data_IF_879119747842
#
_entry.id   IF_879119747842
#
_cell.length_a   1.000
_cell.length_b   1.000
_cell.length_c   1.000
_cell.angle_alpha   90.00
_cell.angle_beta   90.00
_cell.angle_gamma   90.00
#
_symmetry.space_group_name_H-M   'P 1'
#
loop_
_entity.id
_entity.type
_entity.pdbx_description
1 polymer ?
#
# COMPACT_ATOMS: atom_id res chain seq x y z
N UNK A 1 9.90 15.97 62.67
CA UNK A 1 10.99 15.74 61.54
C UNK A 1 10.51 14.39 61.04
N UNK A 2 9.12 14.87 60.18
CA UNK A 2 8.59 13.50 59.26
C UNK A 2 7.95 14.46 58.18
N UNK A 3 8.01 14.76 56.70
CA UNK A 3 7.91 14.97 55.63
C UNK A 3 8.50 14.87 54.27
N UNK A 4 8.83 13.84 53.95
CA UNK A 4 10.04 13.60 53.00
C UNK A 4 9.83 12.11 52.32
N UNK A 5 8.72 11.84 52.07
CA UNK A 5 8.56 10.42 51.20
C UNK A 5 7.23 10.37 50.74
N UNK A 6 6.95 11.09 49.09
CA UNK A 6 5.88 10.75 48.54
C UNK A 6 6.17 11.22 47.19
N UNK A 7 7.40 10.87 46.27
CA UNK A 7 7.49 11.56 45.04
C UNK A 7 8.22 10.23 44.34
N UNK A 8 7.91 9.23 44.33
CA UNK A 8 8.81 8.28 43.45
C UNK A 8 7.43 6.87 43.02
N UNK A 9 6.60 6.90 42.42
CA UNK A 9 5.93 5.51 41.63
C UNK A 9 4.90 6.03 40.68
N UNK A 10 4.81 6.49 39.27
CA UNK A 10 4.01 6.22 38.56
C UNK A 10 4.14 6.32 37.31
N UNK A 11 5.32 5.61 36.75
CA UNK A 11 5.82 5.75 35.52
C UNK A 11 6.16 4.12 35.30
N UNK A 12 5.27 3.47 35.32
CA UNK A 12 5.19 2.21 34.83
C UNK A 12 3.62 1.98 34.07
N UNK A 13 3.55 1.38 33.21
CA UNK A 13 2.39 0.91 32.27
C UNK A 13 2.09 2.04 31.26
N UNK A 14 2.99 2.48 30.27
CA UNK A 14 2.76 2.56 28.89
C UNK A 14 3.37 1.95 27.60
N UNK A 15 2.80 0.67 27.75
CA UNK A 15 3.98 -0.56 27.00
C UNK A 15 2.65 0.05 25.72
N UNK A 16 2.62 1.64 24.97
CA UNK A 16 2.51 1.25 23.91
C UNK A 16 2.74 -0.24 22.89
N UNK A 17 1.35 -1.27 23.01
CA UNK A 17 1.35 -1.34 21.90
C UNK A 17 0.91 -1.71 21.05
N UNK A 18 1.75 -0.63 20.31
CA UNK A 18 1.64 -0.39 18.92
C UNK A 18 0.79 -1.40 18.25
N UNK A 19 -0.66 -1.09 17.61
CA UNK A 19 -0.81 -2.27 17.12
C UNK A 19 0.12 -3.09 15.63
N UNK A 20 0.46 -3.86 15.40
CA UNK A 20 1.33 -4.31 14.36
C UNK A 20 0.53 -3.38 13.26
N UNK A 21 1.18 -2.28 12.71
CA UNK A 21 0.95 -1.68 11.71
C UNK A 21 1.43 -2.67 10.33
N UNK A 22 0.14 -2.52 9.64
CA UNK A 22 0.49 -3.54 8.30
C UNK A 22 1.25 -2.46 7.57
N UNK A 23 2.05 -3.60 7.25
CA UNK A 23 3.23 -2.33 6.07
C UNK A 23 2.82 -1.82 4.85
N UNK A 24 1.25 -2.20 4.81
CA UNK A 24 0.16 -1.47 3.92
C UNK A 24 -1.10 -1.44 4.72
N UNK A 25 -1.45 0.25 4.24
CA UNK A 25 -2.50 0.61 4.79
C UNK A 25 -3.40 1.36 3.53
N UNK A 26 -4.82 1.52 3.45
CA UNK A 26 -6.03 1.71 2.86
C UNK A 26 -5.71 3.37 2.97
N UNK A 27 -5.23 3.82 1.72
CA UNK A 27 -5.17 5.42 1.31
C UNK A 27 -6.42 5.81 1.28
N UNK A 28 -7.06 7.63 1.27
CA UNK A 28 -7.95 8.16 0.46
C UNK A 28 -7.92 7.75 -0.78
N UNK A 29 -9.25 7.60 -1.80
CA UNK A 29 -8.75 7.66 -3.25
C UNK A 29 -7.87 8.98 -3.83
N UNK A 30 -7.62 8.53 -4.86
CA UNK A 30 -6.79 9.44 -5.64
C UNK A 30 -7.73 9.99 -7.04
N UNK A 31 -7.48 11.21 -6.97
CA UNK A 31 -8.15 11.45 -8.43
C UNK A 31 -6.97 11.94 -9.51
N UNK A 32 -7.23 11.10 -10.54
CA UNK A 32 -6.42 11.23 -11.85
C UNK A 32 -7.40 11.61 -13.18
N UNK A 33 -6.91 12.64 -13.55
CA UNK A 33 -8.22 13.54 -14.52
C UNK A 33 -9.47 13.11 -14.26
N UNK A 34 -10.33 12.58 -14.79
CA UNK A 34 -11.91 12.63 -14.13
C UNK A 34 -12.44 11.44 -13.52
N UNK A 35 -10.95 10.31 -13.01
CA UNK A 35 -11.39 9.11 -12.72
C UNK A 35 -11.02 9.27 -11.04
N UNK A 36 -11.90 8.62 -10.26
CA UNK A 36 -11.44 7.92 -8.80
C UNK A 36 -11.13 6.74 -8.24
N UNK A 37 -9.88 6.72 -8.29
CA UNK A 37 -8.93 5.29 -8.18
C UNK A 37 -8.53 5.15 -6.65
N UNK A 38 -9.20 3.76 -6.66
CA UNK A 38 -8.13 3.28 -4.55
C UNK A 38 -6.63 2.86 -4.72
N UNK A 39 -6.26 3.19 -3.06
CA UNK A 39 -5.44 3.51 -2.81
C UNK A 39 -4.90 3.28 -1.77
N UNK A 40 -3.46 2.72 -1.87
CA UNK A 40 -2.95 1.85 -0.23
C UNK A 40 -1.48 3.06 -0.17
N UNK A 41 -1.35 3.45 1.20
CA UNK A 41 -0.05 3.75 1.87
C UNK A 41 0.84 2.55 1.99
N UNK A 42 2.15 2.16 1.58
CA UNK A 42 3.28 1.82 1.88
C UNK A 42 3.76 2.66 3.05
N UNK A 43 3.58 1.94 4.55
CA UNK A 43 4.42 2.73 5.53
C UNK A 43 5.36 2.64 5.54
N UNK A 44 6.37 1.86 5.31
CA UNK A 44 7.51 1.94 5.51
C UNK A 44 8.38 3.05 4.19
N UNK A 45 8.53 2.88 2.62
CA UNK A 45 8.83 4.01 2.07
C UNK A 45 7.76 5.09 1.70
N UNK A 46 6.87 5.34 2.48
CA UNK A 46 5.54 6.40 2.29
C UNK A 46 4.96 6.89 1.52
N UNK A 47 5.11 5.74 0.59
CA UNK A 47 4.79 6.16 -1.15
C UNK A 47 3.21 5.61 -1.14
N UNK A 48 2.68 6.07 -2.02
CA UNK A 48 1.20 6.41 -2.28
C UNK A 48 0.86 5.06 -3.50
N UNK A 49 0.45 4.22 -3.38
CA UNK A 49 0.28 3.18 -4.38
C UNK A 49 -1.36 3.16 -5.05
N UNK A 50 -1.23 3.08 -6.28
CA UNK A 50 -3.18 2.44 -7.19
C UNK A 50 -3.23 1.20 -6.67
N UNK A 51 -4.11 0.90 -6.03
CA UNK A 51 -4.61 -0.21 -5.49
C UNK A 51 -5.02 -0.92 -7.02
N UNK A 52 -3.80 -2.02 -7.19
CA UNK A 52 -4.56 -3.24 -8.62
C UNK A 52 -6.05 -3.20 -9.26
N UNK A 53 -6.79 -3.26 -8.47
CA UNK A 53 -8.31 -3.74 -8.79
C UNK A 53 -8.79 -2.67 -10.10
N UNK A 54 -8.14 -1.51 -9.49
CA UNK A 54 -8.36 -0.35 -10.36
C UNK A 54 -8.21 -0.46 -12.06
N UNK A 55 -7.91 -1.05 -11.97
CA UNK A 55 -7.72 -1.27 -13.61
C UNK A 55 -8.09 -3.09 -14.02
N UNK A 56 -8.67 -3.30 -12.96
CA UNK A 56 -8.75 -4.98 -13.45
C UNK A 56 -9.93 -5.04 -14.95
N UNK A 57 -10.10 -6.10 -15.55
CA UNK A 57 -11.41 -5.88 -16.63
C UNK A 57 -11.22 -4.64 -17.38
N UNK A 58 -10.30 -3.91 -17.40
CA UNK A 58 -10.44 -2.45 -18.40
C UNK A 58 -9.64 -3.19 -19.53
N UNK A 59 -10.15 -2.25 -20.92
CA UNK A 59 -9.23 -2.48 -22.09
C UNK A 59 -8.15 -1.97 -22.03
N UNK A 60 -7.66 -1.18 -21.09
CA UNK A 60 -6.16 -0.73 -20.60
C UNK A 60 -5.06 -1.60 -21.26
N UNK A 61 -4.19 -1.09 -21.82
CA UNK A 61 -2.65 -1.36 -22.17
C UNK A 61 -1.56 -0.49 -21.67
N UNK A 62 -0.24 -0.86 -21.48
CA UNK A 62 0.57 -0.29 -20.87
C UNK A 62 0.81 1.34 -21.32
N UNK A 63 0.47 1.52 -22.64
CA UNK A 63 0.67 3.05 -23.20
C UNK A 63 -0.90 3.75 -22.82
N UNK A 64 -1.77 2.97 -23.19
CA UNK A 64 -2.77 3.85 -22.36
C UNK A 64 -2.82 4.20 -20.98
N UNK A 65 -1.94 3.17 -20.15
CA UNK A 65 -1.69 3.80 -18.93
C UNK A 65 -0.86 4.81 -18.46
N UNK A 66 0.43 4.94 -19.39
CA UNK A 66 1.38 5.84 -19.23
C UNK A 66 0.33 7.18 -19.90
N UNK A 67 -0.06 6.93 -20.59
CA UNK A 67 -0.94 8.80 -21.69
C UNK A 67 -2.10 9.01 -19.77
N UNK A 68 -2.89 8.07 -19.68
CA UNK A 68 -3.70 8.52 -18.18
C UNK A 68 -2.33 8.86 -17.39
N UNK A 69 -1.80 8.38 -16.90
CA UNK A 69 -0.34 8.88 -15.43
C UNK A 69 -0.09 10.22 -16.04
N UNK A 70 -0.05 10.64 -17.24
CA UNK A 70 1.15 12.02 -18.00
C UNK A 70 0.38 13.16 -17.02
N UNK A 71 1.23 13.79 -16.39
CA UNK A 71 0.83 15.15 -15.68
C UNK A 71 -0.18 14.79 -14.26
N UNK A 72 -0.01 13.58 -13.85
CA UNK A 72 -0.74 13.24 -13.07
C UNK A 72 0.31 13.71 -11.20
N UNK A 73 1.43 13.33 -11.46
CA UNK A 73 1.91 12.84 -10.26
C UNK A 73 2.25 11.32 -9.68
N UNK A 74 1.82 10.60 -10.69
CA UNK A 74 2.08 8.98 -10.75
C UNK A 74 2.57 8.42 -11.58
N UNK A 75 3.10 7.66 -11.81
CA UNK A 75 4.00 6.41 -12.96
C UNK A 75 3.47 5.35 -12.51
N UNK A 76 3.57 4.33 -13.93
CA UNK A 76 3.76 2.56 -14.12
C UNK A 76 5.63 2.62 -13.10
N UNK A 77 5.35 1.80 -11.93
CA UNK A 77 6.01 1.87 -10.73
C UNK A 77 7.87 0.82 -11.49
N UNK A 78 8.83 1.58 -11.54
CA UNK A 78 9.80 0.91 -11.80
C UNK A 78 10.36 0.17 -10.81
N UNK A 79 11.42 -1.08 -11.29
CA UNK A 79 11.95 -2.56 -10.65
C UNK A 79 12.61 -1.90 -9.07
N UNK A 80 13.15 -0.59 -9.32
CA UNK A 80 13.46 -0.49 -7.83
C UNK A 80 12.55 -0.27 -7.45
N UNK A 81 11.51 0.33 -7.16
CA UNK A 81 9.99 0.53 -6.43
C UNK A 81 9.45 -0.78 -6.42
N UNK A 82 9.07 -1.43 -7.26
CA UNK A 82 8.46 -2.60 -6.88
C UNK A 82 9.79 -3.27 -5.92
N UNK A 83 10.74 -3.40 -5.92
CA UNK A 83 11.72 -4.18 -4.77
C UNK A 83 11.56 -3.60 -3.55
N UNK A 84 11.48 -2.86 -3.33
CA UNK A 84 10.92 -1.63 -2.22
C UNK A 84 9.63 -2.57 -1.98
N UNK A 85 8.73 -1.97 -2.51
CA UNK A 85 7.33 -2.17 -1.87
C UNK A 85 7.52 -4.07 -1.13
N UNK A 86 8.25 -4.91 -2.41
CA UNK A 86 8.22 -6.43 -2.51
C UNK A 86 8.90 -6.58 -0.77
N UNK A 87 9.82 -5.66 -0.37
CA UNK A 87 10.22 -5.82 1.24
C UNK A 87 9.46 -5.40 2.16
N UNK A 88 8.34 -4.39 2.05
CA UNK A 88 7.56 -3.93 2.48
C UNK A 88 6.39 -5.28 2.64
N UNK A 89 6.05 -5.23 1.43
CA UNK A 89 4.73 -6.64 1.60
C UNK A 89 5.59 -8.16 1.20
N UNK A 90 6.52 -8.41 1.87
CA UNK A 90 6.98 -10.09 2.15
C UNK A 90 6.50 -11.15 1.48
N UNK A 91 6.73 -12.10 0.84
CA UNK A 91 5.46 -12.81 0.48
C UNK A 91 5.39 -14.52 1.63
N UNK A 92 4.83 -13.48 2.40
CA UNK A 92 4.89 -15.05 3.56
C UNK A 92 2.82 -15.31 3.21
N UNK A 93 2.50 -16.49 3.13
CA UNK A 93 1.81 -16.94 2.97
C UNK A 93 0.40 -16.66 3.96
N UNK A 94 0.35 -16.37 5.46
CA UNK A 94 0.12 -15.35 6.16
C UNK A 94 -0.65 -14.51 6.44
N UNK A 95 0.43 -13.33 5.73
CA UNK A 95 -0.17 -11.95 5.60
C UNK A 95 -1.29 -11.69 4.24
N UNK A 96 -1.05 -12.85 3.32
CA UNK A 96 -1.70 -12.64 1.97
C UNK A 96 -3.48 -11.97 1.89
N UNK A 97 -4.15 -13.05 3.07
CA UNK A 97 -5.48 -12.61 2.97
C UNK A 97 -5.80 -10.97 3.42
N UNK A 98 -4.95 -10.34 4.03
CA UNK A 98 -4.67 -8.79 4.81
C UNK A 98 -4.18 -7.80 3.72
N UNK A 99 -3.41 -8.00 2.63
CA UNK A 99 -2.16 -7.54 1.90
C UNK A 99 -3.31 -7.56 0.39
N UNK A 100 -3.91 -8.67 0.13
CA UNK A 100 -4.49 -8.48 -1.40
C UNK A 100 -6.04 -7.82 -0.91
N UNK A 101 -6.40 -7.63 -0.22
CA UNK A 101 -7.39 -6.49 0.34
C UNK A 101 -7.48 -4.96 0.13
N UNK A 102 -5.95 -4.87 0.49
CA UNK A 102 -5.61 -3.32 0.45
C UNK A 102 -4.94 -3.14 -0.92
N UNK A 103 -3.75 -3.99 -1.26
CA UNK A 103 -3.06 -3.91 -2.49
C UNK A 103 -3.55 -4.40 -3.93
N UNK A 104 -4.98 -5.35 -3.46
CA UNK A 104 -5.34 -5.26 -4.63
C UNK A 104 -4.94 -6.83 -5.22
N UNK A 105 -5.99 -7.74 -5.63
CA UNK A 105 -5.68 -9.22 -5.63
C UNK A 105 -6.92 -9.86 -6.07
N UNK A 106 -7.06 -11.16 -6.57
CA UNK A 106 -7.79 -11.77 -7.21
C UNK A 106 -7.67 -13.37 -6.02
N UNK A 107 -8.45 -12.90 -4.71
CA UNK A 107 -8.51 -14.15 -3.25
C UNK A 107 -10.23 -14.06 -3.15
N UNK A 108 -10.22 -15.45 -2.82
CA UNK A 108 -11.92 -15.52 -2.09
C UNK A 108 -12.57 -14.77 -1.45
N UNK A 109 -13.72 -14.35 -1.78
CA UNK A 109 -14.45 -13.47 -1.60
C UNK A 109 -14.19 -11.85 -2.29
N UNK A 110 -13.27 -11.62 -3.11
CA UNK A 110 -13.16 -10.59 -3.72
C UNK A 110 -14.46 -10.40 -4.74
N UNK A 111 -14.68 -9.03 -4.81
CA UNK A 111 -16.32 -8.48 -5.50
C UNK A 111 -15.75 -8.71 -7.25
N UNK A 112 -14.24 -9.09 -7.48
CA UNK A 112 -13.96 -9.39 -9.04
C UNK A 112 -14.24 -10.66 -9.24
N UNK A 113 -15.69 -11.31 -9.45
CA UNK A 113 -15.96 -12.97 -9.64
C UNK A 113 -15.20 -13.81 -10.88
N UNK A 114 -13.55 -13.60 -10.96
CA UNK A 114 -13.48 -14.16 -12.25
C UNK A 114 -11.94 -15.11 -11.55
N UNK A 115 -11.98 -16.20 -11.02
CA UNK A 115 -11.43 -17.61 -10.94
C UNK A 115 -10.45 -17.13 -9.68
N UNK A 116 -10.95 -17.72 -8.23
CA UNK A 116 -10.23 -17.29 -6.73
C UNK A 116 -8.93 -17.94 -6.86
N UNK A 117 -7.98 -16.88 -7.69
CA UNK A 117 -6.55 -17.50 -7.79
C UNK A 117 -6.16 -17.55 -6.98
N UNK A 118 -5.84 -16.76 -5.61
CA UNK A 118 -5.33 -16.01 -4.10
C UNK A 118 -4.39 -15.63 -4.78
N UNK A 119 -4.29 -14.44 -5.87
CA UNK A 119 -3.12 -13.69 -6.63
C UNK A 119 -3.23 -12.68 -6.52
N UNK A 120 -1.62 -11.47 -6.14
CA UNK A 120 -1.54 -10.28 -6.51
C UNK A 120 -0.57 -10.50 -7.55
N UNK A 121 -0.97 -9.40 -8.54
CA UNK A 121 0.05 -9.20 -9.71
C UNK A 121 -0.51 -8.25 -10.76
N UNK A 122 0.71 -7.59 -11.01
CA UNK A 122 0.71 -6.46 -11.89
C UNK A 122 1.75 -6.39 -12.88
N UNK A 123 1.50 -5.08 -13.81
CA UNK A 123 2.64 -4.82 -14.95
C UNK A 123 3.29 -3.60 -14.38
N UNK A 124 4.68 -3.69 -13.99
CA UNK A 124 5.38 -2.80 -13.81
C UNK A 124 6.46 -2.53 -14.88
N UNK A 125 7.44 -1.22 -14.80
CA UNK A 125 7.92 -0.41 -15.98
C UNK A 125 9.63 -0.84 -15.10
N UNK A 126 10.12 -1.93 -16.40
CA UNK A 126 11.43 -2.85 -15.82
C UNK A 126 12.96 -2.03 -16.14
N UNK A 127 12.61 -0.72 -16.78
CA UNK A 127 13.62 0.34 -17.53
C UNK A 127 14.07 -0.10 -18.51
N UNK A 128 13.71 -1.10 -19.45
CA UNK A 128 14.37 -0.89 -20.94
C UNK A 128 13.01 -0.81 -21.70
N UNK A 129 13.19 0.25 -22.65
CA UNK A 129 12.15 1.17 -23.63
C UNK A 129 12.53 -0.08 -24.49
N UNK A 130 13.56 -0.81 -25.21
CA UNK A 130 13.02 -1.41 -26.14
C UNK A 130 12.53 -3.22 -26.08
N UNK A 131 12.36 -3.34 -25.11
CA UNK A 131 11.54 -4.72 -25.01
C UNK A 131 9.98 -4.54 -23.93
N UNK A 132 9.23 -5.58 -23.46
CA UNK A 132 7.74 -5.90 -23.33
C UNK A 132 7.84 -5.38 -21.97
N UNK A 133 6.79 -5.39 -21.41
CA UNK A 133 6.53 -4.58 -19.99
C UNK A 133 5.98 -5.74 -19.42
N UNK A 134 7.20 -6.09 -18.62
CA UNK A 134 7.72 -6.77 -16.87
C UNK A 134 6.21 -7.10 -15.92
N UNK A 135 5.94 -7.83 -15.77
CA UNK A 135 5.11 -8.18 -14.58
C UNK A 135 5.63 -8.61 -13.11
N UNK A 136 5.16 -8.60 -12.00
CA UNK A 136 5.63 -9.31 -10.84
C UNK A 136 3.92 -10.23 -10.21
N UNK A 137 4.38 -10.67 -9.27
CA UNK A 137 2.98 -11.73 -8.59
C UNK A 137 3.87 -12.01 -7.50
N UNK A 138 2.66 -12.53 -6.51
CA UNK A 138 2.88 -13.66 -5.43
C UNK A 138 1.33 -14.56 -5.40
N UNK A 139 1.72 -15.79 -5.23
CA UNK A 139 0.25 -16.22 -4.60
C UNK A 139 0.13 -16.48 -3.00
N UNK A 140 -1.16 -16.86 -2.85
CA UNK A 140 -1.16 -17.03 -1.27
C UNK A 140 -0.46 -18.16 -0.98
N UNK A 141 0.38 -19.51 -1.41
CA UNK A 141 0.99 -19.88 -1.09
C UNK A 141 2.60 -19.78 -1.33
N UNK A 142 2.97 -18.55 -2.11
CA UNK A 142 4.12 -18.79 -2.05
C UNK A 142 5.20 -18.25 -1.38
N UNK A 143 6.30 -18.55 -0.83
CA UNK A 143 7.75 -17.74 -0.13
C UNK A 143 8.04 -16.75 -0.71
N UNK A 144 8.05 -16.29 -2.32
CA UNK A 144 8.96 -15.56 -2.46
C UNK A 144 8.29 -14.58 -3.47
N UNK A 145 8.58 -13.51 -3.86
CA UNK A 145 7.40 -12.86 -5.38
C UNK A 145 8.41 -13.43 -6.33
N UNK A 146 7.53 -13.61 -7.16
CA UNK A 146 7.73 -14.01 -8.65
C UNK A 146 8.00 -12.94 -9.82
N UNK A 147 8.96 -12.54 -10.61
CA UNK A 147 8.96 -11.39 -11.96
C UNK A 147 9.28 -12.36 -13.05
N UNK A 148 8.78 -11.91 -13.81
CA UNK A 148 9.04 -11.95 -15.42
C UNK A 148 9.57 -10.99 -16.17
N UNK A 149 10.32 -10.88 -17.25
CA UNK A 149 10.53 -9.92 -17.56
C UNK A 149 10.44 -9.45 -19.33
N UNK A 150 9.96 -8.93 -19.75
CA UNK A 150 10.17 -8.29 -21.35
C UNK A 150 8.34 -9.67 -21.77
N UNK A 151 7.38 -9.65 -21.23
CA UNK A 151 6.19 -10.41 -21.56
C UNK A 151 5.32 -10.19 -22.10
N UNK A 152 5.09 -8.69 -22.54
CA UNK A 152 3.92 -8.40 -22.63
C UNK A 152 4.35 -7.11 -23.83
N UNK A 153 3.98 -7.12 -24.74
CA UNK A 153 3.88 -6.15 -25.84
C UNK A 153 3.07 -4.30 -25.00
N UNK A 154 3.60 -3.33 -25.17
CA UNK A 154 3.12 -2.33 -24.91
C UNK A 154 1.85 -2.02 -25.56
N UNK A 155 1.41 -2.48 -26.49
CA UNK A 155 -0.38 -2.29 -27.15
C UNK A 155 -0.93 -3.12 -26.55
N UNK A 156 -0.48 -4.68 -25.95
CA UNK A 156 -1.35 -5.47 -25.81
C UNK A 156 -2.35 -4.92 -24.43
N UNK A 157 -3.69 -5.49 -24.35
CA UNK A 157 -4.68 -5.14 -23.70
C UNK A 157 -4.25 -5.81 -22.29
N UNK A 158 -4.21 -5.37 -21.37
CA UNK A 158 -4.08 -5.78 -19.96
C UNK A 158 -5.22 -6.94 -19.60
N UNK A 159 -6.51 -7.02 -19.79
CA UNK A 159 -7.28 -7.98 -19.73
C UNK A 159 -7.52 -9.43 -20.56
N UNK A 160 -6.22 -8.79 -21.94
CA UNK A 160 -6.26 -10.25 -22.66
C UNK A 160 -4.71 -10.88 -22.46
N UNK A 161 -4.27 -10.27 -21.73
CA UNK A 161 -2.52 -10.61 -21.61
C UNK A 161 -2.34 -12.17 -21.04
N UNK A 162 -3.42 -12.69 -20.11
CA UNK A 162 -2.99 -14.14 -20.03
C UNK A 162 -5.00 -14.46 -20.07
N UNK A 163 -4.88 -15.36 -21.46
CA UNK A 163 -6.58 -15.73 -21.81
C UNK A 163 -7.26 -16.51 -20.54
N UNK A 164 -6.16 -16.91 -19.90
CA UNK A 164 -6.83 -17.44 -18.64
C UNK A 164 -7.19 -16.51 -17.42
N UNK A 165 -6.94 -14.95 -17.23
CA UNK A 165 -6.86 -14.97 -16.28
C UNK A 165 -6.82 -13.14 -16.46
N UNK A 166 -8.01 -12.27 -16.56
CA UNK A 166 -8.66 -11.29 -16.77
C UNK A 166 -8.57 -9.96 -15.35
N UNK A 167 -7.61 -10.13 -14.76
CA UNK A 167 -7.56 -9.63 -13.64
C UNK A 167 -5.84 -8.89 -13.29
N UNK A 168 -5.61 -8.94 -14.78
CA UNK A 168 -3.98 -8.17 -14.83
C UNK A 168 -3.91 -7.21 -14.03
N UNK A 169 -3.29 -6.45 -13.12
CA UNK A 169 -3.24 -5.06 -12.78
C UNK A 169 -1.77 -4.25 -13.09
N UNK A 170 -1.87 -2.94 -12.48
CA UNK A 170 -1.07 -2.26 -12.94
C UNK A 170 -0.39 -1.65 -11.77
N UNK A 171 0.94 -1.94 -11.52
CA UNK A 171 1.77 -1.40 -10.31
C UNK A 171 1.72 0.48 -10.40
N UNK A 172 1.07 1.07 -9.80
CA UNK A 172 0.90 2.54 -10.20
C UNK A 172 1.43 3.75 -9.19
N UNK A 173 2.82 4.59 -8.77
CA UNK A 173 2.91 4.64 -7.65
C UNK A 173 2.94 6.43 -8.10
N UNK A 174 3.13 6.97 -6.79
CA UNK A 174 3.09 8.50 -6.79
C UNK A 174 4.45 8.37 -6.76
N UNK A 175 4.74 9.94 -7.65
CA UNK A 175 6.21 10.61 -7.92
C UNK A 175 6.89 11.26 -6.06
N UNK A 176 5.54 11.70 -5.15
CA UNK A 176 6.11 11.87 -4.28
C UNK A 176 6.07 11.08 -3.33
N UNK A 177 6.32 11.47 -2.34
CA UNK A 177 6.37 10.81 -0.67
C UNK A 177 5.44 11.57 0.26
N UNK A 178 4.06 10.82 0.61
CA UNK A 178 3.35 11.17 1.15
C UNK A 178 4.01 11.92 2.93
N UNK A 179 3.76 12.84 2.96
CA UNK A 179 3.84 13.22 4.50
C UNK A 179 2.51 12.46 5.65
N UNK A 180 3.09 11.41 6.61
CA UNK A 180 1.85 10.66 7.01
C UNK A 180 1.38 12.13 7.95
N UNK A 181 0.24 12.50 8.18
CA UNK A 181 -0.08 13.84 9.24
C UNK A 181 -0.10 12.64 10.82
N UNK A 182 1.08 13.39 11.58
CA UNK A 182 1.16 12.65 12.85
C UNK A 182 -0.53 12.47 13.22
N UNK A 183 -0.14 11.53 13.89
CA UNK A 183 -1.66 10.32 14.66
C UNK A 183 -1.84 11.32 15.33
N UNK A 184 -3.71 11.99 15.30
CA UNK A 184 -4.53 12.57 15.97
C UNK A 184 -4.31 12.73 17.62
N UNK A 185 -3.68 11.26 18.11
CA UNK A 185 -3.90 10.70 19.18
C UNK A 185 -2.45 11.05 19.88
N UNK A 186 -1.35 11.95 19.38
CA UNK A 186 -0.28 12.75 19.70
C UNK A 186 -1.14 14.08 20.44
N UNK A 187 -1.73 14.71 19.08
CA UNK A 187 -2.17 15.87 19.43
C UNK A 187 -3.31 15.57 21.00
N UNK A 188 -4.39 14.53 20.96
CA UNK A 188 -5.17 14.02 22.11
C UNK A 188 -4.52 14.00 23.62
N UNK A 189 -3.14 12.88 23.23
CA UNK A 189 -2.54 13.12 24.39
C UNK A 189 -1.69 14.45 25.13
N UNK A 190 -1.64 15.16 23.97
CA UNK A 190 -0.98 16.12 24.49
C UNK A 190 -1.75 16.95 25.41
N UNK A 191 -2.90 17.04 25.07
CA UNK A 191 -4.40 17.94 25.26
C UNK A 191 -4.84 17.25 26.61
N UNK A 192 -4.81 15.99 26.28
CA UNK A 192 -4.86 15.31 28.00
C UNK A 192 -3.60 15.36 29.17
N UNK A 193 -2.38 15.71 28.60
CA UNK A 193 -1.44 16.03 29.62
C UNK A 193 -1.62 17.37 30.19
N UNK A 194 -2.01 18.16 29.43
CA UNK A 194 -2.23 19.65 29.57
C UNK A 194 -3.50 19.80 30.76
N UNK A 195 -4.32 19.02 30.42
CA UNK A 195 -5.98 19.57 31.76
C UNK A 195 -5.61 18.52 32.77
N UNK A 196 -4.38 17.75 33.01
CA UNK A 196 -3.96 16.63 33.71
C UNK A 196 -3.11 17.80 35.21
N UNK A 197 -2.54 18.30 34.18
CA UNK A 197 -1.02 19.44 34.55
C UNK A 197 -2.23 21.08 35.44
N UNK A 198 -3.46 21.03 34.66
CA UNK A 198 -3.67 22.33 35.36
C UNK A 198 -4.37 21.73 36.13
N UNK A 199 -5.04 20.96 36.18
CA UNK A 199 -5.80 20.36 37.22
C UNK A 199 -4.73 20.56 38.57
N UNK A 200 -3.47 19.90 38.53
CA UNK A 200 -2.98 19.54 39.50
C UNK A 200 -2.63 20.62 40.33
N UNK A 201 -2.77 21.81 39.78
CA UNK A 201 -1.87 23.26 40.02
C UNK A 201 -2.98 23.85 41.01
N UNK A 202 -4.32 23.37 40.27
CA UNK A 202 -5.47 24.07 40.92
C UNK A 202 -5.46 23.53 42.48
N UNK A 203 -4.82 22.58 43.15
CA UNK A 203 -5.25 21.76 43.96
C UNK A 203 -4.30 21.58 44.80
N UNK A 204 -2.66 22.29 44.70
CA UNK A 204 -1.41 22.39 45.43
C UNK A 204 -1.56 23.78 45.68
#
# INVERSE_FOLDING_TARGET
>A
MAWRLAVILFCAGLVCTAPAAGAVIEYPNVTIGVGSYRAFQDTTTTRIWLDLDNLFFTAHTYDSVVALLSGSGYHLATLPEITALQASIPAIPANFPGEAVIVGGNYPGSPYAMGLRSLIWGIFEDGDPADGVSWTWKYDTDVDWNINYSVLARTSILRDAEPSAQDLGAWIVSDGVAQIPEPSTLALMSLGLALVAARARRRA
#
